data_IF_403629686355
#
_entry.id   IF_403629686355
#
_cell.length_a   1.000
_cell.length_b   1.000
_cell.length_c   1.000
_cell.angle_alpha   90.00
_cell.angle_beta   90.00
_cell.angle_gamma   90.00
#
_symmetry.space_group_name_H-M   'P 1'
#
loop_
_entity.id
_entity.type
_entity.pdbx_description
1 polymer ?
#
# COMPACT_ATOMS: atom_id res chain seq x y z
N UNK A 1 15.76 27.67 -10.14
CA UNK A 1 15.97 26.78 -9.58
C UNK A 1 14.92 25.78 -9.71
N UNK A 2 15.72 24.73 -10.90
CA UNK A 2 15.00 23.49 -11.34
C UNK A 2 15.01 22.31 -10.88
N UNK A 3 15.47 21.99 -9.88
CA UNK A 3 15.46 21.11 -8.79
C UNK A 3 14.22 21.25 -7.90
N UNK A 4 13.55 21.83 -7.74
CA UNK A 4 12.06 22.16 -7.10
C UNK A 4 10.79 21.39 -8.07
N UNK A 5 10.68 21.82 -9.21
CA UNK A 5 9.50 21.50 -10.02
C UNK A 5 9.26 20.19 -10.23
N UNK A 6 10.58 19.05 -10.19
CA UNK A 6 10.86 17.65 -10.85
C UNK A 6 10.45 17.20 -9.47
N UNK A 7 10.79 17.37 -7.99
CA UNK A 7 10.03 16.77 -6.74
C UNK A 7 9.15 16.67 -6.73
N UNK A 8 8.40 17.60 -6.56
CA UNK A 8 6.85 18.35 -6.87
C UNK A 8 6.01 17.44 -7.97
N UNK A 9 6.61 17.60 -9.16
CA UNK A 9 5.62 16.31 -9.81
C UNK A 9 5.95 15.14 -9.58
N UNK A 10 7.05 14.73 -8.95
CA UNK A 10 7.61 13.43 -8.60
C UNK A 10 6.41 13.09 -7.80
N UNK A 11 6.24 13.67 -6.48
CA UNK A 11 4.96 13.37 -5.30
C UNK A 11 3.61 13.79 -6.10
N UNK A 12 3.65 14.64 -6.85
CA UNK A 12 1.97 14.49 -7.65
C UNK A 12 1.79 13.35 -7.76
N UNK A 13 2.67 12.34 -9.11
CA UNK A 13 2.50 11.00 -9.84
C UNK A 13 2.42 10.15 -8.56
N UNK A 14 3.17 10.30 -7.82
CA UNK A 14 3.01 8.99 -6.53
C UNK A 14 1.86 9.24 -5.51
N UNK A 15 1.37 10.57 -5.73
CA UNK A 15 -0.26 10.61 -4.98
C UNK A 15 -1.40 9.98 -5.83
N UNK A 16 -0.99 10.35 -7.07
CA UNK A 16 -1.83 9.67 -7.92
C UNK A 16 -1.53 8.31 -8.07
N UNK A 17 -0.43 7.31 -7.40
CA UNK A 17 -0.11 6.25 -8.09
C UNK A 17 -1.13 5.66 -6.44
N UNK A 18 -0.80 6.21 -5.41
CA UNK A 18 -1.55 5.98 -4.32
C UNK A 18 -3.05 5.25 -4.20
N UNK A 19 -3.46 6.29 -4.98
CA UNK A 19 -4.78 6.87 -5.43
C UNK A 19 -5.59 5.50 -6.12
N UNK A 20 -4.75 5.52 -7.45
CA UNK A 20 -4.70 4.37 -8.00
C UNK A 20 -4.87 2.95 -7.21
N UNK A 21 -3.65 2.81 -6.52
CA UNK A 21 -3.71 1.55 -6.01
C UNK A 21 -5.16 1.50 -4.80
N UNK A 22 -5.65 2.27 -4.17
CA UNK A 22 -6.30 2.12 -2.98
C UNK A 22 -7.88 1.55 -4.10
N UNK A 23 -8.13 2.45 -5.46
CA UNK A 23 -9.30 2.21 -6.31
C UNK A 23 -9.06 0.79 -6.65
N UNK A 24 -8.14 0.34 -6.72
CA UNK A 24 -7.75 -1.02 -7.67
C UNK A 24 -8.22 -1.79 -6.55
N UNK A 25 -7.97 -1.89 -5.58
CA UNK A 25 -8.02 -2.73 -3.55
C UNK A 25 -9.55 -2.59 -3.60
N UNK A 26 -10.40 -1.28 -4.14
CA UNK A 26 -11.52 -1.23 -3.53
C UNK A 26 -12.42 -1.99 -4.98
N UNK A 27 -12.36 -1.93 -6.06
CA UNK A 27 -12.49 -2.91 -7.27
C UNK A 27 -12.21 -4.20 -6.88
N UNK A 28 -11.30 -4.59 -6.12
CA UNK A 28 -10.81 -6.16 -5.81
C UNK A 28 -11.84 -6.58 -4.96
N UNK A 29 -12.16 -5.59 -3.85
CA UNK A 29 -13.12 -5.86 -2.41
C UNK A 29 -14.91 -6.27 -3.61
N UNK A 30 -15.23 -5.17 -4.67
CA UNK A 30 -16.56 -5.26 -5.34
C UNK A 30 -16.85 -5.96 -6.36
N UNK A 31 -15.21 -6.56 -6.64
CA UNK A 31 -15.00 -8.46 -7.45
C UNK A 31 -15.63 -9.00 -6.53
N UNK A 32 -14.62 -9.27 -5.47
CA UNK A 32 -14.13 -10.85 -5.05
C UNK A 32 -15.69 -11.14 -3.63
N UNK A 33 -15.86 -9.63 -2.96
CA UNK A 33 -17.26 -9.91 -2.23
C UNK A 33 -18.57 -9.51 -2.88
N UNK A 34 -18.64 -9.92 -4.01
CA UNK A 34 -20.26 -9.36 -4.56
C UNK A 34 -20.91 -9.30 -3.83
N UNK A 35 -21.10 -10.85 -2.81
CA UNK A 35 -22.53 -11.28 -2.37
C UNK A 35 -23.09 -10.77 -1.16
N UNK A 36 -21.92 -9.71 -0.70
CA UNK A 36 -21.73 -8.44 0.36
C UNK A 36 -22.67 -7.43 -0.72
N UNK A 37 -22.22 -7.10 -1.15
CA UNK A 37 -22.39 -5.59 -2.07
C UNK A 37 -23.91 -5.88 -2.66
N UNK A 38 -24.19 -7.12 -3.20
CA UNK A 38 -25.68 -7.46 -3.65
C UNK A 38 -26.77 -7.51 -2.89
N UNK A 39 -26.46 -7.96 -1.72
CA UNK A 39 -26.93 -8.40 -0.19
C UNK A 39 -27.72 -6.33 0.40
N UNK A 40 -26.37 -5.99 0.62
CA UNK A 40 -26.71 -4.53 0.74
C UNK A 40 -27.43 -3.67 -0.41
N UNK A 41 -27.75 -4.13 -1.84
CA UNK A 41 -27.80 -3.53 -2.85
C UNK A 41 -27.18 -2.47 -3.17
N UNK A 42 -25.78 -2.12 -2.89
CA UNK A 42 -24.53 -1.51 -3.28
C UNK A 42 -24.04 -1.82 -4.56
N UNK A 43 -24.69 -2.59 -5.34
CA UNK A 43 -24.03 -2.43 -6.66
C UNK A 43 -24.66 -1.44 -7.62
N UNK A 44 -23.32 -1.57 -8.24
CA UNK A 44 -22.86 0.45 -9.14
C UNK A 44 -22.78 -0.58 -10.20
N UNK A 45 -23.42 0.14 -11.44
CA UNK A 45 -22.89 0.12 -13.07
C UNK A 45 -21.92 0.38 -13.51
N UNK A 46 -21.54 1.50 -12.94
CA UNK A 46 -19.99 2.18 -13.26
C UNK A 46 -19.01 1.32 -12.60
N UNK A 47 -19.16 0.23 -11.86
CA UNK A 47 -17.98 -0.59 -10.81
C UNK A 47 -17.96 -1.60 -12.08
N UNK A 48 -18.95 -2.10 -12.32
CA UNK A 48 -19.33 -3.44 -13.24
C UNK A 48 -18.77 -3.14 -14.74
N UNK A 49 -19.14 -1.79 -15.25
CA UNK A 49 -18.49 -1.27 -16.80
C UNK A 49 -16.79 -1.11 -16.17
N UNK A 50 -16.43 -0.76 -15.43
CA UNK A 50 -14.90 -0.77 -14.88
C UNK A 50 -14.21 -2.15 -15.52
N UNK A 51 -15.19 -2.97 -14.23
CA UNK A 51 -14.39 -4.64 -14.06
C UNK A 51 -14.70 -5.15 -15.21
N UNK A 52 -15.41 -5.23 -15.98
CA UNK A 52 -15.75 -5.55 -17.49
C UNK A 52 -14.43 -4.87 -18.75
N UNK A 53 -14.47 -3.91 -18.71
CA UNK A 53 -13.24 -3.38 -19.76
C UNK A 53 -11.79 -3.84 -18.74
N UNK A 54 -11.51 -3.70 -17.20
CA UNK A 54 -10.55 -4.06 -17.16
C UNK A 54 -10.11 -6.13 -16.69
N UNK A 55 -11.66 -6.73 -17.04
CA UNK A 55 -11.14 -7.88 -17.55
C UNK A 55 -10.89 -8.59 -18.96
N UNK A 56 -11.13 -7.51 -19.62
CA UNK A 56 -10.57 -7.86 -21.28
C UNK A 56 -9.21 -7.46 -21.41
N UNK A 57 -8.35 -6.96 -20.25
CA UNK A 57 -7.41 -6.60 -20.51
C UNK A 57 -6.08 -7.71 -19.74
N UNK A 58 -7.42 -8.90 -19.28
CA UNK A 58 -6.32 -10.00 -18.07
C UNK A 58 -5.98 -9.38 -16.93
N UNK A 59 -6.31 -8.62 -16.36
CA UNK A 59 -5.95 -7.71 -15.38
C UNK A 59 -6.63 -8.37 -14.16
N UNK A 60 -7.95 -8.82 -14.44
CA UNK A 60 -9.15 -9.48 -13.53
C UNK A 60 -9.77 -10.61 -14.10
N UNK A 61 -8.22 -11.87 -14.60
CA UNK A 61 -9.06 -13.09 -14.57
C UNK A 61 -8.68 -13.71 -13.34
N UNK A 62 -7.74 -12.89 -12.21
CA UNK A 62 -7.78 -13.78 -11.23
C UNK A 62 -7.94 -12.89 -9.85
N UNK A 63 -8.46 -13.35 -9.13
CA UNK A 63 -8.63 -12.29 -7.42
C UNK A 63 -7.06 -12.09 -7.08
N UNK A 64 -6.03 -12.45 -7.52
CA UNK A 64 -4.79 -12.57 -7.10
C UNK A 64 -4.30 -11.66 -8.15
N UNK A 65 -4.51 -11.54 -9.43
CA UNK A 65 -4.41 -10.34 -9.99
C UNK A 65 -4.36 -8.94 -10.04
N UNK A 66 -5.54 -8.82 -9.80
CA UNK A 66 -5.70 -7.72 -9.30
C UNK A 66 -5.49 -7.08 -7.60
N UNK A 67 -5.27 -7.93 -6.56
CA UNK A 67 -5.04 -7.83 -5.87
C UNK A 67 -3.32 -7.55 -5.80
N UNK A 68 -2.72 -8.07 -6.63
CA UNK A 68 -1.36 -7.50 -6.69
C UNK A 68 -1.05 -6.24 -7.73
N UNK A 69 -1.64 -6.28 -8.32
CA UNK A 69 -1.78 -4.71 -8.68
C UNK A 69 -1.61 -3.64 -7.79
N UNK A 70 -3.42 -3.98 -7.12
CA UNK A 70 -3.05 -2.72 -6.00
C UNK A 70 -1.90 -2.83 -4.99
N UNK A 71 -1.22 -4.01 -4.62
CA UNK A 71 0.20 -3.99 -3.52
C UNK A 71 0.78 -3.20 -4.74
N UNK A 72 1.41 -3.10 -5.75
CA UNK A 72 2.40 -2.88 -6.65
C UNK A 72 2.10 -1.20 -6.49
N UNK A 73 1.51 -1.07 -7.16
CA UNK A 73 0.28 0.39 -6.84
C UNK A 73 0.97 1.88 -5.39
N UNK A 74 0.50 0.61 -4.85
CA UNK A 74 0.90 1.12 -2.96
C UNK A 74 2.42 1.31 -2.67
N UNK A 75 3.20 -0.25 -2.92
CA UNK A 75 4.87 -0.01 -2.45
C UNK A 75 5.28 1.17 -3.91
N UNK A 76 4.59 1.03 -4.90
CA UNK A 76 5.89 2.26 -5.51
C UNK A 76 4.93 3.34 -5.17
N UNK A 77 4.12 4.08 -4.50
CA UNK A 77 3.40 5.26 -3.72
C UNK A 77 4.16 5.81 -2.74
N UNK A 78 5.35 4.64 -2.45
CA UNK A 78 6.40 5.24 -1.04
C UNK A 78 7.34 5.84 -1.27
N UNK A 79 8.04 5.89 -2.77
CA UNK A 79 8.82 5.72 -3.30
C UNK A 79 9.53 7.78 -2.95
N UNK A 80 8.44 8.21 -2.82
CA UNK A 80 8.13 10.05 -2.28
C UNK A 80 7.97 10.42 -1.04
N UNK A 81 7.77 9.32 -0.41
CA UNK A 81 8.12 9.83 1.49
C UNK A 81 9.11 10.19 1.55
N UNK A 82 9.18 11.63 1.80
CA UNK A 82 9.94 12.44 2.34
C UNK A 82 9.91 12.45 3.89
N UNK A 83 10.92 12.25 4.63
CA UNK A 83 10.60 11.88 5.90
C UNK A 83 11.57 13.16 7.11
N UNK A 84 10.77 13.65 8.10
CA UNK A 84 11.84 14.39 9.00
C UNK A 84 12.72 13.60 9.72
N UNK A 85 14.33 13.45 9.86
CA UNK A 85 15.06 13.05 11.23
C UNK A 85 14.17 13.01 12.22
N UNK A 86 13.90 11.80 12.87
CA UNK A 86 14.55 11.70 14.58
C UNK A 86 13.18 10.89 15.12
N UNK A 87 13.07 9.84 14.76
CA UNK A 87 12.43 8.47 15.35
C UNK A 87 13.71 7.85 15.58
N UNK A 88 13.74 6.55 16.74
CA UNK A 88 14.43 5.71 17.19
C UNK A 88 13.62 4.78 16.41
N UNK A 89 14.02 4.56 15.35
CA UNK A 89 13.21 3.49 14.21
C UNK A 89 13.89 2.18 14.49
N UNK A 90 13.35 1.03 14.79
CA UNK A 90 13.83 -0.38 15.22
C UNK A 90 13.83 -0.87 13.80
N UNK A 91 14.28 -0.85 12.83
CA UNK A 91 14.36 -1.81 11.72
C UNK A 91 14.11 -2.66 11.37
N UNK A 92 14.35 -3.76 12.77
CA UNK A 92 14.33 -5.29 12.68
C UNK A 92 12.46 -5.40 13.10
N UNK A 93 12.28 -4.35 13.69
CA UNK A 93 10.80 -4.59 14.03
C UNK A 93 9.88 -4.45 13.00
N UNK A 94 10.17 -3.68 12.44
CA UNK A 94 9.25 -3.18 10.91
C UNK A 94 9.25 -4.08 10.29
N UNK A 95 10.35 -4.98 10.11
CA UNK A 95 10.72 -5.71 8.83
C UNK A 95 9.64 -7.16 9.27
N UNK A 96 9.86 -7.25 10.34
CA UNK A 96 8.90 -8.37 11.22
C UNK A 96 7.05 -7.94 11.07
N UNK A 97 6.88 -6.62 11.27
CA UNK A 97 5.82 -6.38 10.88
C UNK A 97 4.93 -6.13 9.25
N UNK A 98 6.27 -5.33 8.82
CA UNK A 98 6.28 -5.67 6.91
C UNK A 98 5.53 -7.06 6.41
N UNK A 99 6.29 -8.40 7.35
CA UNK A 99 6.06 -9.96 6.72
C UNK A 99 4.86 -10.23 7.38
N UNK A 100 4.38 -9.76 8.72
CA UNK A 100 3.23 -9.88 9.17
C UNK A 100 2.14 -9.59 8.41
N UNK A 101 2.42 -8.05 7.85
CA UNK A 101 1.37 -7.66 6.98
C UNK A 101 1.15 -8.08 5.88
N UNK A 102 2.50 -8.87 5.56
CA UNK A 102 2.48 -9.85 3.79
C UNK A 102 1.41 -10.89 4.51
N UNK A 103 1.72 -11.46 5.45
CA UNK A 103 0.92 -12.64 5.86
C UNK A 103 -0.46 -12.44 5.59
N UNK A 104 -0.74 -11.28 6.48
CA UNK A 104 -2.22 -11.03 6.45
C UNK A 104 -3.02 -10.73 5.34
N UNK A 105 -2.07 -9.69 4.44
CA UNK A 105 -2.67 -9.74 3.36
C UNK A 105 -2.74 -11.07 2.48
N UNK A 106 -2.17 -11.52 1.80
CA UNK A 106 -2.24 -12.79 1.26
C UNK A 106 -2.87 -13.54 2.01
N UNK A 107 -2.76 -13.99 3.32
CA UNK A 107 -3.03 -15.20 3.67
C UNK A 107 -4.59 -14.62 4.14
N UNK A 108 -5.44 -13.90 3.71
CA UNK A 108 -6.92 -13.35 3.69
C UNK A 108 -7.45 -14.24 2.59
N UNK A 109 -6.91 -14.87 1.70
CA UNK A 109 -7.86 -15.53 0.99
C UNK A 109 -8.11 -16.76 1.35
N UNK A 110 -7.64 -17.31 2.00
CA UNK A 110 -8.02 -18.27 2.98
C UNK A 110 -9.54 -18.38 3.69
N UNK A 111 -9.46 -17.30 3.94
CA UNK A 111 -11.06 -17.43 4.59
C UNK A 111 -12.21 -17.41 3.54
N UNK A 112 -11.84 -16.52 2.50
CA UNK A 112 -12.78 -16.88 1.28
C UNK A 112 -13.29 -18.33 1.19
N UNK A 113 -12.15 -19.25 0.91
CA UNK A 113 -12.12 -20.74 0.57
C UNK A 113 -12.61 -21.82 1.61
N UNK A 114 -12.44 -20.96 2.69
CA UNK A 114 -13.38 -22.02 3.58
C UNK A 114 -14.90 -21.88 4.01
N UNK A 115 -15.13 -21.25 3.00
CA UNK A 115 -16.66 -21.45 2.60
C UNK A 115 -17.72 -21.31 3.68
N UNK A 116 -17.35 -20.84 4.88
CA UNK A 116 -18.41 -21.30 6.12
C UNK A 116 -19.44 -20.15 6.24
N UNK A 117 -19.64 -18.91 6.17
CA UNK A 117 -20.52 -18.03 5.61
C UNK A 117 -20.38 -16.94 4.99
N UNK A 118 -21.03 -17.15 3.80
CA UNK A 118 -21.11 -16.49 2.61
C UNK A 118 -21.08 -14.87 3.03
N UNK A 119 -21.65 -14.22 3.93
CA UNK A 119 -21.74 -12.77 4.32
C UNK A 119 -20.71 -12.38 5.29
N UNK A 120 -20.37 -13.12 6.23
CA UNK A 120 -19.52 -13.08 7.94
C UNK A 120 -18.03 -13.15 6.87
N UNK A 121 -17.94 -13.95 6.09
CA UNK A 121 -16.59 -14.43 5.42
C UNK A 121 -16.37 -13.45 4.54
N UNK A 122 -16.82 -12.54 3.70
CA UNK A 122 -16.56 -11.82 2.84
C UNK A 122 -16.08 -10.22 3.46
N UNK A 123 -17.13 -10.12 4.82
CA UNK A 123 -16.71 -9.12 5.83
C UNK A 123 -15.35 -9.08 6.52
N UNK A 124 -15.11 -10.39 7.07
CA UNK A 124 -14.12 -10.33 7.55
C UNK A 124 -12.76 -10.38 6.95
N UNK A 125 -12.69 -10.77 5.06
CA UNK A 125 -11.94 -10.73 4.30
C UNK A 125 -11.39 -9.29 4.03
N UNK A 126 -12.48 -8.29 3.92
CA UNK A 126 -12.08 -7.16 3.53
C UNK A 126 -11.42 -5.99 4.62
N UNK A 127 -11.78 -7.03 6.07
CA UNK A 127 -11.41 -6.41 7.38
C UNK A 127 -10.08 -6.59 7.43
N UNK A 128 -9.66 -7.92 7.48
CA UNK A 128 -7.91 -8.67 7.02
C UNK A 128 -7.20 -7.93 5.84
N UNK A 129 -8.06 -7.95 5.19
CA UNK A 129 -7.19 -6.97 3.36
C UNK A 129 -6.71 -5.20 4.04
N UNK A 130 -8.05 -5.21 4.98
CA UNK A 130 -7.81 -3.47 5.57
C UNK A 130 -6.33 -3.19 6.45
N UNK A 131 -6.52 -4.22 6.50
CA UNK A 131 -5.63 -4.08 8.33
C UNK A 131 -4.21 -4.76 7.83
N UNK A 132 -4.10 -5.72 6.83
CA UNK A 132 -3.02 -5.99 6.63
C UNK A 132 -2.41 -4.93 5.28
N UNK A 133 -3.03 -4.13 4.64
CA UNK A 133 -2.57 -3.05 3.97
C UNK A 133 -2.20 -2.32 4.57
N UNK A 134 -2.95 -1.39 5.56
CA UNK A 134 -2.28 -0.47 6.74
C UNK A 134 -1.39 -0.89 7.45
N UNK A 135 -0.98 -2.11 7.93
CA UNK A 135 0.72 -2.57 8.67
C UNK A 135 1.70 -2.62 6.95
N UNK A 136 1.31 -2.94 6.26
CA UNK A 136 1.93 -3.13 4.91
C UNK A 136 2.43 -1.60 4.99
N UNK A 137 1.60 -0.46 4.58
CA UNK A 137 1.65 0.85 4.20
C UNK A 137 2.72 1.58 5.41
N UNK A 138 2.22 1.48 6.80
CA UNK A 138 3.30 1.87 7.98
C UNK A 138 4.38 1.50 8.34
N UNK A 139 4.39 0.38 8.02
CA UNK A 139 5.81 -0.64 8.01
C UNK A 139 6.63 -0.01 6.92
N UNK A 140 6.41 -0.02 5.61
CA UNK A 140 7.10 0.31 4.24
C UNK A 140 7.58 1.37 4.45
N UNK A 141 6.19 2.72 5.18
CA UNK A 141 7.04 3.63 4.96
C UNK A 141 7.81 4.14 6.26
N UNK A 142 7.69 3.18 7.43
CA UNK A 142 8.89 3.53 7.90
C UNK A 142 10.16 2.96 7.44
N UNK A 143 10.67 2.10 7.11
CA UNK A 143 11.18 1.24 6.50
C UNK A 143 11.45 2.28 5.73
N UNK A 144 11.00 2.58 4.23
CA UNK A 144 11.86 3.72 3.58
C UNK A 144 12.30 4.90 3.91
N UNK A 145 12.04 5.57 4.83
CA UNK A 145 12.55 6.73 5.75
C UNK A 145 14.05 6.17 6.54
N UNK A 146 13.66 5.18 7.12
CA UNK A 146 14.97 4.90 7.53
C UNK A 146 16.34 4.50 6.43
N UNK A 147 15.33 3.88 5.64
CA UNK A 147 16.65 3.78 4.29
C UNK A 147 17.61 4.95 4.02
N UNK A 148 16.38 6.09 3.93
CA UNK A 148 16.90 7.27 3.35
C UNK A 148 18.27 8.22 4.54
N UNK A 149 17.49 7.57 5.70
CA UNK A 149 17.74 8.83 6.80
C UNK A 149 19.52 8.15 6.91
N UNK A 150 19.62 6.76 6.45
CA UNK A 150 21.21 6.33 6.94
C UNK A 150 22.10 6.21 5.86
N UNK A 151 21.32 6.89 4.34
CA UNK A 151 21.88 6.84 3.09
C UNK A 151 22.55 8.53 3.14
N UNK A 152 21.86 9.53 3.62
CA UNK A 152 22.17 10.68 3.41
C UNK A 152 23.09 10.99 4.56
N UNK A 153 24.19 11.55 3.77
CA UNK A 153 25.34 11.81 4.71
C UNK A 153 25.46 13.35 5.63
N UNK A 154 26.23 12.97 7.15
CA UNK A 154 25.78 13.67 7.61
C UNK A 154 26.81 15.37 7.48
N UNK A 155 26.08 15.47 6.47
CA UNK A 155 27.24 17.12 5.87
C UNK A 155 27.54 18.29 7.37
N UNK A 156 26.65 17.73 8.58
CA UNK A 156 26.55 18.71 9.39
C UNK A 156 27.60 18.20 10.24
N UNK A 157 27.62 16.90 10.47
CA UNK A 157 28.67 16.52 11.34
C UNK A 157 30.22 16.50 10.98
N UNK A 158 30.33 16.53 9.81
CA UNK A 158 31.57 16.89 9.02
C UNK A 158 32.25 18.56 8.98
N UNK A 159 30.99 19.37 9.20
CA UNK A 159 31.27 20.95 9.70
C UNK A 159 31.73 21.13 10.73
N UNK A 160 30.96 20.36 11.62
CA UNK A 160 31.08 20.75 13.47
C UNK A 160 31.82 20.31 13.41
N UNK A 161 32.82 18.74 13.27
CA UNK A 161 34.21 19.04 13.79
C UNK A 161 35.39 19.40 12.87
N UNK A 162 34.93 20.34 11.75
CA UNK A 162 35.98 21.33 11.59
C UNK A 162 36.55 22.65 12.34
N UNK A 163 35.74 23.07 13.30
CA UNK A 163 35.62 23.91 14.53
C UNK A 163 36.30 23.86 15.18
N UNK A 164 37.71 24.37 15.16
CA UNK A 164 38.97 24.27 16.78
C UNK A 164 37.56 24.28 17.83
N UNK A 165 37.55 23.67 18.72
CA UNK A 165 37.07 23.64 20.64
C UNK A 165 38.58 24.35 21.05
N UNK A 166 38.22 25.69 21.18
CA UNK A 166 38.79 26.66 22.08
C UNK A 166 37.91 27.03 23.43
#
# INVERSE_FOLDING_TARGET
>A
MPGNENTDALRKILELTRKGGIFMLILHFYDVCRSFFSTKGWEHFMMDEFIGKLSKTGLYDSPHTAKLLAFVLLMISLLGIQGKKSVKIRPKALIVLFLLGLIVYWGSMIVLDSGSFLYSGEAAYMFLVGVGVLVLLFSATMLSRYIRDYFEPDIFNKINEAFPQE
#
